data_IF_847750021095
#
_entry.id   IF_847750021095
#
_cell.length_a   1.000
_cell.length_b   1.000
_cell.length_c   1.000
_cell.angle_alpha   90.00
_cell.angle_beta   90.00
_cell.angle_gamma   90.00
#
_symmetry.space_group_name_H-M   'P 1'
#
loop_
_entity.id
_entity.type
_entity.pdbx_description
1 polymer ?
#
# COMPACT_ATOMS: atom_id res chain seq x y z
N UNK A 1 -10.70 -49.18 -5.95
CA UNK A 1 -10.13 -48.22 -5.22
C UNK A 1 -9.19 -47.36 -5.80
N UNK A 2 -8.67 -47.80 -7.22
CA UNK A 2 -8.03 -47.42 -8.07
C UNK A 2 -8.43 -46.57 -9.37
N UNK A 3 -10.11 -46.61 -9.50
CA UNK A 3 -11.17 -45.90 -9.97
C UNK A 3 -10.62 -43.85 -9.36
N UNK A 4 -10.94 -43.72 -7.89
CA UNK A 4 -10.70 -42.52 -7.86
C UNK A 4 -9.58 -41.77 -7.59
N UNK A 5 -8.74 -42.14 -7.95
CA UNK A 5 -7.09 -41.36 -7.99
C UNK A 5 -7.19 -41.10 -8.94
N UNK A 6 -7.60 -41.50 -10.35
CA UNK A 6 -7.86 -41.07 -11.69
C UNK A 6 -8.55 -39.94 -11.75
N UNK A 7 -9.83 -39.85 -11.02
CA UNK A 7 -10.70 -39.00 -10.93
C UNK A 7 -9.89 -37.95 -10.09
N UNK A 8 -9.47 -38.35 -9.30
CA UNK A 8 -8.52 -36.97 -8.42
C UNK A 8 -7.83 -35.96 -9.16
N UNK A 9 -7.04 -37.00 -9.58
CA UNK A 9 -5.69 -36.63 -10.22
C UNK A 9 -6.09 -35.21 -11.26
N UNK A 10 -7.26 -35.76 -12.08
CA UNK A 10 -7.39 -35.13 -13.31
C UNK A 10 -8.70 -33.84 -12.45
N UNK A 11 -9.01 -33.53 -11.05
CA UNK A 11 -9.82 -32.90 -10.53
C UNK A 11 -8.95 -32.08 -10.14
N UNK A 12 -7.29 -32.06 -9.36
CA UNK A 12 -6.37 -31.41 -9.32
C UNK A 12 -5.52 -30.93 -10.10
N UNK A 13 -5.70 -31.36 -11.36
CA UNK A 13 -5.41 -30.85 -12.55
C UNK A 13 -6.10 -29.48 -13.50
N UNK A 14 -7.42 -29.71 -13.00
CA UNK A 14 -8.43 -28.61 -13.65
C UNK A 14 -8.37 -27.16 -12.36
N UNK A 15 -8.26 -27.82 -11.25
CA UNK A 15 -8.15 -26.82 -10.09
C UNK A 15 -6.67 -25.43 -10.61
N UNK A 16 -6.00 -26.26 -10.86
CA UNK A 16 -4.07 -25.71 -11.03
C UNK A 16 -4.66 -24.96 -11.82
N UNK A 17 -4.97 -25.11 -13.27
CA UNK A 17 -5.33 -24.32 -14.21
C UNK A 17 -6.33 -22.93 -13.81
N UNK A 18 -7.38 -23.09 -12.89
CA UNK A 18 -8.31 -22.08 -12.43
C UNK A 18 -7.36 -21.37 -11.58
N UNK A 19 -6.54 -21.64 -10.76
CA UNK A 19 -5.85 -20.87 -9.59
C UNK A 19 -4.72 -20.26 -10.97
N UNK A 20 -4.02 -20.38 -11.96
CA UNK A 20 -3.23 -19.58 -12.52
C UNK A 20 -3.93 -18.17 -12.79
N UNK A 21 -5.05 -19.02 -13.54
CA UNK A 21 -6.02 -17.95 -14.13
C UNK A 21 -6.49 -16.81 -13.18
N UNK A 22 -6.66 -17.50 -12.03
CA UNK A 22 -7.23 -16.65 -10.97
C UNK A 22 -5.91 -15.58 -10.46
N UNK A 23 -5.08 -15.91 -10.60
CA UNK A 23 -3.26 -15.13 -9.83
C UNK A 23 -3.34 -14.26 -11.03
N UNK A 24 -3.69 -14.48 -12.42
CA UNK A 24 -2.90 -13.48 -13.00
C UNK A 24 -4.21 -12.28 -12.91
N UNK A 25 -5.67 -12.22 -12.58
CA UNK A 25 -6.56 -11.36 -12.43
C UNK A 25 -6.42 -10.99 -11.16
N UNK A 26 -6.26 -11.33 -9.66
CA UNK A 26 -6.08 -10.86 -8.97
C UNK A 26 -4.50 -9.81 -8.74
N UNK A 27 -3.30 -10.09 -9.77
CA UNK A 27 -2.07 -9.15 -10.20
C UNK A 27 -2.62 -8.25 -10.84
N UNK A 28 -3.46 -8.36 -11.78
CA UNK A 28 -4.09 -7.40 -12.66
C UNK A 28 -4.75 -6.02 -11.56
N UNK A 29 -5.81 -6.52 -10.72
CA UNK A 29 -6.69 -5.89 -10.03
C UNK A 29 -6.23 -5.41 -8.76
N UNK A 30 -4.94 -5.84 -8.33
CA UNK A 30 -4.28 -5.83 -7.37
C UNK A 30 -2.55 -5.24 -7.37
N UNK A 31 -2.26 -4.91 -8.21
CA UNK A 31 -1.11 -4.38 -8.84
C UNK A 31 -0.31 -3.36 -7.47
N UNK A 32 0.44 -4.08 -6.87
CA UNK A 32 1.10 -3.40 -5.74
C UNK A 32 1.87 -2.22 -5.86
N UNK A 33 1.95 -1.76 -7.67
CA UNK A 33 2.50 -0.67 -7.66
C UNK A 33 1.39 0.51 -7.57
N UNK A 34 0.09 -0.32 -8.16
CA UNK A 34 -0.64 0.95 -7.92
C UNK A 34 -1.40 1.08 -6.90
N UNK A 35 -1.27 0.03 -5.72
CA UNK A 35 -1.31 0.49 -3.94
C UNK A 35 -0.44 1.64 -3.89
N UNK A 36 1.25 1.55 -4.31
CA UNK A 36 1.88 2.63 -3.44
C UNK A 36 1.71 3.68 -4.12
N UNK A 37 1.72 3.42 -5.32
CA UNK A 37 1.55 5.10 -6.56
C UNK A 37 0.17 5.86 -5.36
N UNK A 38 -0.69 5.18 -5.53
CA UNK A 38 -2.24 5.87 -4.76
C UNK A 38 -1.73 6.39 -3.37
N UNK A 39 -0.72 5.23 -2.45
CA UNK A 39 -0.78 5.82 -1.28
C UNK A 39 0.14 6.79 -0.98
N UNK A 40 1.00 7.23 -2.43
CA UNK A 40 1.92 8.14 -1.95
C UNK A 40 1.27 9.61 -3.03
N UNK A 41 -0.06 9.19 -3.41
CA UNK A 41 -0.33 10.63 -4.38
C UNK A 41 -1.06 11.12 -3.01
N UNK A 42 -1.91 10.25 -2.10
CA UNK A 42 -2.78 11.07 -1.16
C UNK A 42 -1.67 11.15 0.12
N UNK A 43 -0.78 10.84 0.27
CA UNK A 43 0.03 10.72 1.59
C UNK A 43 0.71 12.10 1.03
N UNK A 44 0.95 12.72 -0.29
CA UNK A 44 0.97 14.05 -0.47
C UNK A 44 0.10 14.83 -0.24
N UNK A 45 -1.23 14.46 -0.95
CA UNK A 45 -2.26 15.60 -0.61
C UNK A 45 -2.68 15.77 0.42
N UNK A 46 -2.54 14.91 1.55
CA UNK A 46 -2.59 15.08 2.56
C UNK A 46 -1.45 16.17 3.31
N UNK A 47 -0.56 16.25 2.95
CA UNK A 47 0.33 17.05 3.65
C UNK A 47 0.37 18.38 3.06
N UNK A 48 -0.19 18.49 1.28
CA UNK A 48 -0.42 19.61 0.97
C UNK A 48 -1.87 20.16 1.24
N UNK A 49 -2.57 19.90 1.97
CA UNK A 49 -3.93 20.23 2.54
C UNK A 49 -3.70 21.06 3.47
N UNK A 50 -3.95 22.31 3.74
CA UNK A 50 -3.72 23.31 4.21
C UNK A 50 -4.44 23.42 5.66
N UNK A 51 -4.87 22.41 5.82
CA UNK A 51 -5.13 22.38 7.49
C UNK A 51 -3.96 21.63 8.40
N UNK A 52 -3.37 20.63 7.16
CA UNK A 52 -1.92 19.74 8.04
C UNK A 52 -0.75 20.48 7.20
N UNK A 53 -0.97 21.32 6.76
CA UNK A 53 0.39 22.48 6.15
C UNK A 53 0.63 23.34 6.75
N UNK A 54 -0.40 24.38 7.67
CA UNK A 54 -0.30 25.54 8.45
C UNK A 54 -0.05 25.35 9.83
N UNK A 55 -0.33 24.02 10.44
CA UNK A 55 -0.34 23.76 11.78
C UNK A 55 1.14 23.33 11.48
N UNK A 56 1.79 22.39 10.71
CA UNK A 56 3.02 21.90 10.65
C UNK A 56 4.25 22.86 10.54
N UNK A 57 3.75 24.18 9.77
CA UNK A 57 4.22 25.05 9.54
C UNK A 57 4.79 26.05 10.75
N UNK A 58 3.39 26.26 11.34
CA UNK A 58 3.83 26.81 12.87
C UNK A 58 4.47 26.19 13.58
N UNK A 59 4.18 25.03 14.18
CA UNK A 59 5.01 23.90 15.07
C UNK A 59 6.33 24.24 14.59
N UNK A 60 6.78 23.77 13.11
CA UNK A 60 8.46 24.30 12.80
C UNK A 60 8.77 25.34 13.28
N UNK A 61 8.00 26.26 13.31
CA UNK A 61 9.11 27.83 13.47
C UNK A 61 8.51 28.17 15.26
N UNK A 62 7.88 27.66 15.71
CA UNK A 62 7.82 27.75 17.24
C UNK A 62 9.40 26.82 17.57
N UNK A 63 9.96 25.73 16.99
CA UNK A 63 10.74 24.87 17.59
C UNK A 63 12.15 25.56 16.81
N UNK A 64 12.11 26.58 15.66
CA UNK A 64 13.21 27.12 15.50
C UNK A 64 12.94 28.27 16.57
N UNK A 65 12.54 28.75 16.53
CA UNK A 65 12.61 30.40 18.04
C UNK A 65 12.60 29.88 19.21
N UNK A 66 12.46 28.38 19.55
CA UNK A 66 12.77 27.77 20.90
C UNK A 66 14.28 27.48 20.96
N UNK A 67 15.13 27.10 19.82
CA UNK A 67 16.26 26.60 19.33
C UNK A 67 17.05 28.15 19.76
N UNK A 68 16.79 29.35 19.03
CA UNK A 68 16.70 30.21 18.78
C UNK A 68 17.07 30.90 20.26
N UNK A 69 15.91 30.88 21.42
CA UNK A 69 16.10 31.45 22.72
C UNK A 69 16.57 30.63 23.35
N UNK A 70 17.21 29.53 23.29
CA UNK A 70 18.06 28.22 24.06
C UNK A 70 19.69 28.64 23.56
N UNK A 71 19.65 28.86 22.55
CA UNK A 71 20.71 29.64 21.97
C UNK A 71 21.68 30.60 22.22
N UNK A 72 20.38 31.92 22.48
CA UNK A 72 21.06 33.22 22.82
C UNK A 72 20.77 33.47 24.20
N UNK A 73 20.52 32.65 24.88
CA UNK A 73 21.02 32.65 26.85
C UNK A 73 21.61 31.41 26.77
#
# INVERSE_FOLDING_TARGET
MVRDQEAIKRDIEKHRDALASNIDQLSVRVSPKRLADDAKTTAKNTFDEPKVKYPLIAVAVLIVLLLLRKLLR
#
